data_IF_787480783355
#
_entry.id   IF_787480783355
#
_cell.length_a   1.000
_cell.length_b   1.000
_cell.length_c   1.000
_cell.angle_alpha   90.00
_cell.angle_beta   90.00
_cell.angle_gamma   90.00
#
_symmetry.space_group_name_H-M   'P 1'
#
loop_
_entity.id
_entity.type
_entity.pdbx_description
1 polymer ?
#
# COMPACT_ATOMS: atom_id res chain seq x y z
N UNK A 1 16.27 0.69 2.76
CA UNK A 1 14.76 0.52 3.04
C UNK A 1 13.59 1.44 2.01
N UNK A 2 14.73 3.04 2.30
CA UNK A 2 14.04 3.73 1.30
C UNK A 2 13.75 3.71 -0.18
N UNK A 3 14.78 3.28 -0.61
CA UNK A 3 14.63 2.57 -2.07
C UNK A 3 13.70 1.45 -2.70
N UNK A 4 13.60 0.84 -1.18
CA UNK A 4 11.93 -0.49 -1.33
C UNK A 4 10.97 0.31 -0.85
N UNK A 5 10.85 1.54 -0.46
CA UNK A 5 9.75 2.13 0.29
C UNK A 5 8.95 3.26 -1.31
N UNK A 6 10.08 3.78 -2.38
CA UNK A 6 9.97 4.42 -3.14
C UNK A 6 9.13 3.21 -4.17
N UNK A 7 9.85 2.26 -4.41
CA UNK A 7 9.18 1.37 -5.37
C UNK A 7 7.76 0.66 -5.14
N UNK A 8 7.43 0.44 -3.92
CA UNK A 8 6.31 0.61 -3.46
C UNK A 8 5.06 1.72 -3.83
N UNK A 9 5.99 2.74 -3.49
CA UNK A 9 5.37 4.29 -3.76
C UNK A 9 4.93 4.10 -5.74
N UNK A 10 5.71 3.63 -5.73
CA UNK A 10 5.45 3.53 -7.44
C UNK A 10 4.59 2.60 -8.03
N UNK A 11 4.81 1.87 -7.14
CA UNK A 11 3.50 0.56 -7.29
C UNK A 11 1.73 1.48 -6.83
N UNK A 12 1.80 1.87 -5.65
CA UNK A 12 0.72 2.32 -5.16
C UNK A 12 -0.03 3.53 -6.23
N UNK A 13 0.90 4.48 -6.68
CA UNK A 13 -0.04 5.56 -7.55
C UNK A 13 -0.08 5.11 -8.59
N UNK A 14 0.27 4.29 -9.44
CA UNK A 14 -0.30 3.29 -10.35
C UNK A 14 -1.57 2.32 -10.26
N UNK A 15 -1.74 1.96 -9.11
CA UNK A 15 -2.73 1.45 -8.54
C UNK A 15 -3.90 2.42 -8.65
N UNK A 16 -3.68 3.70 -7.62
CA UNK A 16 -4.65 4.85 -7.02
C UNK A 16 -5.30 5.33 -8.70
N UNK A 17 -4.30 5.57 -9.35
CA UNK A 17 -4.39 6.46 -10.77
C UNK A 17 -5.23 5.34 -11.97
N UNK A 18 -5.41 4.05 -11.50
CA UNK A 18 -5.75 2.76 -12.38
C UNK A 18 -7.33 2.50 -11.59
N UNK A 19 -7.47 3.03 -11.07
CA UNK A 19 -8.31 2.93 -10.02
C UNK A 19 -9.47 4.41 -10.04
N UNK A 20 -8.82 5.25 -9.77
CA UNK A 20 -9.39 6.38 -9.80
C UNK A 20 -10.08 6.58 -11.13
N UNK A 21 -9.43 6.33 -12.38
CA UNK A 21 -9.83 6.12 -13.55
C UNK A 21 -11.65 5.66 -13.75
N UNK A 22 -11.66 4.28 -12.76
CA UNK A 22 -12.54 2.97 -13.08
C UNK A 22 -13.72 4.01 -12.51
N UNK A 23 -13.14 4.46 -11.36
CA UNK A 23 -14.26 5.02 -10.07
C UNK A 23 -14.69 6.31 -10.33
N UNK A 24 -14.00 6.71 -11.24
CA UNK A 24 -14.60 8.52 -11.63
C UNK A 24 -15.69 8.52 -13.06
N UNK A 25 -16.46 9.81 -12.99
CA UNK A 25 -17.37 10.42 -13.78
C UNK A 25 -16.93 11.44 -14.09
N UNK A 26 -16.81 11.92 -15.45
CA UNK A 26 -16.44 13.07 -15.45
C UNK A 26 -14.74 13.81 -14.33
N UNK A 27 -15.09 14.87 -13.82
CA UNK A 27 -14.18 15.49 -12.56
C UNK A 27 -14.21 15.10 -11.14
N UNK A 28 -15.09 13.98 -10.99
CA UNK A 28 -15.69 13.47 -9.77
C UNK A 28 -16.08 11.71 -9.80
N UNK A 29 -15.42 11.21 -8.44
CA UNK A 29 -15.99 9.77 -7.88
C UNK A 29 -17.47 9.70 -8.16
N UNK A 30 -17.84 8.78 -9.07
CA UNK A 30 -19.36 8.31 -8.80
C UNK A 30 -19.54 7.14 -8.05
N UNK A 31 -20.46 7.60 -6.83
CA UNK A 31 -20.54 5.99 -6.01
C UNK A 31 -20.83 4.84 -6.44
N UNK A 32 -21.69 4.95 -7.50
CA UNK A 32 -21.94 3.85 -8.26
C UNK A 32 -20.65 3.18 -8.63
N UNK A 33 -20.37 3.53 -9.78
CA UNK A 33 -18.98 3.01 -9.72
C UNK A 33 -17.73 2.65 -9.05
N UNK A 34 -17.94 3.04 -7.81
CA UNK A 34 -17.29 3.27 -6.59
C UNK A 34 -17.45 1.47 -5.74
N UNK A 35 -18.83 1.82 -5.77
CA UNK A 35 -19.64 0.23 -5.23
C UNK A 35 -19.43 -0.81 -6.40
N UNK A 36 -19.77 -0.36 -8.13
CA UNK A 36 -18.97 -1.51 -8.60
C UNK A 36 -17.81 -2.21 -8.65
N UNK A 37 -16.86 -0.93 -7.76
CA UNK A 37 -15.30 -1.43 -8.18
C UNK A 37 -14.70 -1.52 -6.36
N UNK A 38 -15.59 -1.80 -5.76
CA UNK A 38 -15.23 -1.62 -4.23
C UNK A 38 -13.78 -2.28 -3.74
N UNK A 39 -13.94 -3.72 -3.96
CA UNK A 39 -12.47 -4.63 -4.75
C UNK A 39 -11.69 -4.16 -4.79
N UNK A 40 -11.38 -3.23 -5.91
CA UNK A 40 -10.43 -2.14 -6.20
C UNK A 40 -10.01 -1.26 -5.19
N UNK A 41 -11.05 -0.52 -5.05
CA UNK A 41 -10.89 0.53 -4.27
C UNK A 41 -10.30 0.35 -2.39
N UNK A 42 -10.65 -1.03 -2.16
CA UNK A 42 -10.26 -1.43 -0.85
C UNK A 42 -9.03 -2.12 -0.99
N UNK A 43 -8.57 -2.73 -2.29
CA UNK A 43 -7.16 -3.16 -2.66
C UNK A 43 -6.44 -1.84 -2.67
N UNK A 44 -6.71 -0.82 -3.17
CA UNK A 44 -5.73 0.79 -3.07
C UNK A 44 -5.53 1.19 -1.41
N UNK A 45 -6.89 1.37 -1.16
CA UNK A 45 -6.61 1.61 0.36
C UNK A 45 -5.50 0.95 1.47
N UNK A 46 -5.80 -0.50 1.36
CA UNK A 46 -4.84 -1.23 2.35
C UNK A 46 -3.33 -1.42 1.52
N UNK A 47 -3.00 -1.18 0.12
CA UNK A 47 -1.41 -0.72 -0.42
C UNK A 47 -1.16 0.89 -0.01
N UNK A 48 -2.33 1.76 0.22
CA UNK A 48 -1.61 3.03 0.57
C UNK A 48 -1.41 2.86 2.61
N UNK A 49 -2.00 1.89 3.25
CA UNK A 49 -1.92 1.65 4.48
C UNK A 49 -0.13 1.25 4.61
N UNK A 50 -0.25 0.01 3.97
CA UNK A 50 1.35 -0.65 3.98
C UNK A 50 2.52 -0.16 3.33
N UNK A 51 2.07 1.09 2.40
CA UNK A 51 3.23 1.76 2.36
C UNK A 51 3.71 2.97 3.40
N UNK A 52 2.03 3.59 4.30
CA UNK A 52 2.46 4.49 5.47
C UNK A 52 3.31 3.66 6.51
N UNK A 53 2.90 2.79 6.48
CA UNK A 53 2.98 1.70 7.74
C UNK A 53 4.77 1.40 7.24
N UNK A 54 4.74 1.02 6.51
CA UNK A 54 6.38 0.98 5.92
C UNK A 54 7.57 2.30 6.35
N UNK A 55 6.65 3.40 5.85
CA UNK A 55 7.46 5.14 5.62
C UNK A 55 7.44 4.81 7.46
N UNK A 56 6.50 4.72 7.91
CA UNK A 56 6.23 5.16 9.83
C UNK A 56 7.04 4.01 10.51
N UNK A 57 7.32 2.77 9.62
CA UNK A 57 8.18 1.76 10.67
C UNK A 57 9.97 2.04 10.22
N UNK A 58 10.16 2.59 9.23
CA UNK A 58 11.60 2.79 8.79
C UNK A 58 11.99 4.42 9.63
N UNK A 59 11.07 5.47 9.70
CA UNK A 59 11.45 6.45 10.68
C UNK A 59 11.17 6.60 12.35
N UNK A 60 10.68 5.15 12.95
CA UNK A 60 10.73 4.72 13.96
C UNK A 60 12.25 4.15 14.33
N UNK A 61 12.44 3.08 13.26
CA UNK A 61 13.96 2.71 13.46
C UNK A 61 15.07 3.69 13.61
N UNK A 62 14.86 4.60 12.41
CA UNK A 62 16.00 5.48 12.62
C UNK A 62 15.72 6.54 13.64
N UNK A 63 14.68 6.91 14.53
CA UNK A 63 14.89 7.91 15.58
C UNK A 63 15.52 6.76 17.04
N UNK A 64 14.86 5.25 17.06
CA UNK A 64 15.36 5.40 18.40
C UNK A 64 16.75 4.59 18.19
N UNK A 65 16.87 4.36 16.83
CA UNK A 65 18.95 4.16 16.73
C UNK A 65 19.29 2.41 17.80
N UNK A 66 19.19 1.53 16.43
CA UNK A 66 19.38 0.61 17.14
C UNK A 66 19.51 -0.86 15.99
N UNK A 67 20.05 -2.03 16.01
CA UNK A 67 19.85 -3.28 15.37
C UNK A 67 18.21 -3.56 15.67
N UNK A 68 17.90 -3.89 16.55
CA UNK A 68 17.07 -5.05 16.84
C UNK A 68 15.70 -3.82 15.92
N UNK A 69 15.57 -2.59 16.00
CA UNK A 69 14.56 -2.33 15.32
C UNK A 69 14.49 -1.57 13.98
N UNK A 70 16.03 -1.64 13.79
CA UNK A 70 16.61 -1.76 11.90
C UNK A 70 15.95 -2.93 11.49
N UNK A 71 16.24 -4.29 12.14
CA UNK A 71 15.90 -5.81 11.66
C UNK A 71 14.37 -5.76 11.72
N UNK A 72 13.68 -5.12 12.28
CA UNK A 72 11.94 -5.41 12.56
C UNK A 72 11.47 -4.07 11.46
N UNK A 73 12.13 -3.25 10.76
CA UNK A 73 11.66 -2.44 9.99
C UNK A 73 12.00 -3.33 8.66
N UNK A 74 13.09 -3.71 8.79
CA UNK A 74 13.58 -4.64 7.46
C UNK A 74 12.85 -5.20 7.22
N UNK A 75 12.56 -6.17 7.98
CA UNK A 75 11.23 -7.40 7.99
C UNK A 75 10.31 -7.44 7.44
N UNK A 76 9.56 -6.32 7.99
CA UNK A 76 8.29 -5.70 7.83
C UNK A 76 8.20 -5.15 6.30
N UNK A 77 9.06 -4.57 5.99
CA UNK A 77 9.22 -3.80 4.47
C UNK A 77 9.41 -5.02 3.42
N UNK A 78 10.41 -5.69 3.76
CA UNK A 78 10.82 -6.78 3.02
C UNK A 78 9.44 -8.29 2.80
N UNK A 79 8.51 -7.96 3.85
CA UNK A 79 7.54 -9.15 3.69
C UNK A 79 6.82 -8.10 2.56
N UNK A 80 6.40 -6.95 3.17
CA UNK A 80 5.29 -5.98 2.52
C UNK A 80 5.71 -5.98 0.29
N UNK A 81 7.11 -5.90 0.43
CA UNK A 81 7.53 -5.61 -0.89
C UNK A 81 7.62 -7.23 -1.93
N UNK A 82 7.56 -8.51 -0.79
CA UNK A 82 7.35 -10.05 -1.69
C UNK A 82 6.10 -10.17 -1.55
N UNK A 83 4.52 -9.38 -0.51
CA UNK A 83 3.43 -9.70 -0.66
C UNK A 83 2.56 -9.05 -1.84
N UNK A 84 2.94 -7.91 -2.39
CA UNK A 84 2.60 -7.02 -3.18
C UNK A 84 2.68 -8.07 -4.73
N UNK A 85 3.93 -8.66 -5.04
CA UNK A 85 4.02 -9.31 -5.96
C UNK A 85 2.84 -10.09 -5.73
N UNK A 86 2.30 -10.75 -5.31
CA UNK A 86 1.38 -12.35 -5.27
C UNK A 86 -0.18 -11.40 -5.26
N UNK A 87 -0.14 -10.00 -5.18
CA UNK A 87 -1.66 -9.36 -4.29
C UNK A 87 -1.56 -8.88 -3.52
N UNK A 88 -2.42 -8.42 -3.24
CA UNK A 88 -2.75 -6.98 -2.54
C UNK A 88 -4.02 -8.09 -0.87
N UNK A 89 -3.07 -8.46 0.23
CA UNK A 89 -3.70 -9.04 1.05
C UNK A 89 -4.99 -8.26 1.86
N UNK A 90 -6.18 -8.51 1.57
CA UNK A 90 -7.11 -7.39 2.22
C UNK A 90 -7.96 -8.08 3.37
N UNK A 91 -7.37 -9.56 3.90
CA UNK A 91 -8.03 -10.17 4.87
C UNK A 91 -8.41 -11.83 4.09
N UNK A 92 -8.73 -12.31 5.26
CA UNK A 92 -9.30 -14.03 4.89
C UNK A 92 -9.96 -14.28 3.90
N UNK A 93 -11.41 -13.39 3.97
CA UNK A 93 -12.50 -12.81 3.61
C UNK A 93 -12.65 -12.22 2.09
N UNK A 94 -11.92 -11.64 1.98
CA UNK A 94 -12.09 -10.60 0.72
C UNK A 94 -10.46 -11.35 -0.66
N UNK A 95 -11.50 -11.63 -1.82
CA UNK A 95 -10.89 -12.01 -3.06
C UNK A 95 -12.00 -11.67 -4.32
#
# INVERSE_FOLDING_TARGET
>A
MQEVIEAIEAVYQRAHDNVKARVSEGDRISAKKLNAHQLAAHAVAYLATELEACRQLAAWADRVGGEYEGKVARAYIGEVARSIVGGVDLGACEN
#
